data_IF_272346534296
#
_entry.id   IF_272346534296
#
_cell.length_a   1.000
_cell.length_b   1.000
_cell.length_c   1.000
_cell.angle_alpha   90.00
_cell.angle_beta   90.00
_cell.angle_gamma   90.00
#
_symmetry.space_group_name_H-M   'P 1'
#
loop_
_entity.id
_entity.type
_entity.pdbx_description
1 polymer ?
#
# COMPACT_ATOMS: atom_id res chain seq x y z
N UNK A 1 -22.39 -13.67 -41.70
CA UNK A 1 -21.34 -13.06 -40.97
C UNK A 1 -21.54 -12.10 -40.23
N UNK A 2 -22.45 -11.89 -39.29
CA UNK A 2 -22.66 -10.75 -38.55
C UNK A 2 -22.02 -11.79 -37.07
N UNK A 3 -21.85 -12.82 -36.57
CA UNK A 3 -21.76 -13.58 -35.47
C UNK A 3 -20.44 -13.18 -35.18
N UNK A 4 -19.16 -13.42 -36.16
CA UNK A 4 -17.93 -13.06 -36.21
C UNK A 4 -17.68 -11.47 -35.07
N UNK A 5 -18.64 -10.33 -35.84
CA UNK A 5 -18.42 -9.14 -35.13
C UNK A 5 -18.83 -9.19 -33.40
N UNK A 6 -19.61 -10.43 -33.66
CA UNK A 6 -20.05 -10.41 -31.79
C UNK A 6 -19.42 -11.32 -31.07
N UNK A 7 -18.63 -12.16 -31.44
CA UNK A 7 -17.36 -13.30 -30.81
C UNK A 7 -16.25 -12.51 -30.73
N UNK A 8 -15.93 -10.85 -31.35
CA UNK A 8 -14.96 -10.48 -31.41
C UNK A 8 -15.44 -9.25 -30.31
N UNK A 9 -17.02 -8.33 -30.25
CA UNK A 9 -17.09 -7.73 -29.29
C UNK A 9 -17.27 -8.32 -27.60
N UNK A 10 -17.43 -10.02 -27.85
CA UNK A 10 -17.35 -10.31 -26.40
C UNK A 10 -15.83 -10.43 -25.85
N UNK A 11 -14.99 -10.65 -26.90
CA UNK A 11 -14.09 -10.98 -26.46
C UNK A 11 -12.67 -10.14 -26.14
N UNK A 12 -13.52 -8.55 -26.37
CA UNK A 12 -13.38 -7.35 -25.89
C UNK A 12 -13.24 -6.86 -25.02
N UNK A 13 -14.28 -7.52 -23.73
CA UNK A 13 -15.10 -6.93 -23.01
C UNK A 13 -14.38 -7.47 -21.16
N UNK A 14 -13.08 -8.55 -21.50
CA UNK A 14 -12.99 -8.92 -20.28
C UNK A 14 -11.39 -8.46 -19.55
N UNK A 15 -11.33 -6.88 -19.90
CA UNK A 15 -10.28 -6.41 -19.39
C UNK A 15 -10.72 -5.32 -18.58
N UNK A 16 -12.02 -5.36 -17.92
CA UNK A 16 -12.45 -4.29 -16.77
C UNK A 16 -10.96 -4.90 -15.57
N UNK A 17 -9.78 -3.33 -15.65
CA UNK A 17 -9.13 -3.36 -14.87
C UNK A 17 -9.51 -3.38 -13.25
N UNK A 18 -9.19 -4.69 -13.07
CA UNK A 18 -9.49 -4.35 -11.44
C UNK A 18 -8.34 -3.00 -10.30
N UNK A 19 -9.19 -2.09 -10.54
CA UNK A 19 -8.26 -0.87 -10.09
C UNK A 19 -8.36 -1.11 -8.24
N UNK A 20 -7.63 -1.58 -7.96
CA UNK A 20 -7.78 -1.82 -6.37
C UNK A 20 -7.10 -0.43 -6.24
N UNK A 21 -8.01 0.36 -5.11
CA UNK A 21 -7.89 1.62 -5.26
C UNK A 21 -6.36 1.72 -4.68
N UNK A 22 -5.90 2.69 -5.06
CA UNK A 22 -4.07 2.81 -5.33
C UNK A 22 -4.30 3.63 -4.43
N UNK A 23 -3.66 3.32 -3.38
CA UNK A 23 -2.68 4.46 -2.21
C UNK A 23 -1.59 5.39 -3.17
N UNK A 24 -1.77 6.44 -2.33
CA UNK A 24 -1.15 7.61 -2.89
C UNK A 24 0.31 7.85 -2.10
N UNK A 25 1.29 7.30 -2.69
CA UNK A 25 2.82 7.12 -2.25
C UNK A 25 3.91 7.69 -2.92
N UNK A 26 5.09 8.81 -1.99
CA UNK A 26 5.86 8.86 -2.88
C UNK A 26 6.66 7.91 -3.92
N UNK A 27 7.30 8.01 -5.18
CA UNK A 27 8.16 6.98 -5.76
C UNK A 27 9.20 6.74 -5.36
N UNK A 28 9.67 7.39 -4.38
CA UNK A 28 11.32 7.12 -3.47
C UNK A 28 11.47 7.58 -2.66
N UNK A 29 11.60 7.36 -1.29
CA UNK A 29 12.22 8.22 -0.16
C UNK A 29 13.72 7.52 0.39
N UNK A 30 14.65 8.59 0.53
CA UNK A 30 16.37 7.95 0.82
C UNK A 30 16.20 9.22 1.89
N UNK A 31 17.61 8.89 2.57
CA UNK A 31 18.01 9.51 3.76
C UNK A 31 20.01 9.46 3.84
N UNK A 32 20.35 10.47 4.69
CA UNK A 32 21.71 9.89 5.05
C UNK A 32 21.91 9.16 6.14
N UNK A 33 22.93 7.96 6.39
CA UNK A 33 22.88 7.30 7.69
C UNK A 33 23.13 8.32 8.76
N UNK A 34 22.01 7.30 9.69
CA UNK A 34 21.46 8.22 10.94
C UNK A 34 20.29 9.21 10.94
N UNK A 35 20.20 9.37 9.33
CA UNK A 35 18.37 10.68 9.59
C UNK A 35 17.47 9.61 9.13
N UNK A 36 16.33 10.16 10.40
CA UNK A 36 15.13 9.56 10.25
C UNK A 36 14.45 9.79 8.85
N UNK A 37 13.64 8.58 7.82
CA UNK A 37 13.25 8.50 6.63
C UNK A 37 11.75 8.77 7.25
N UNK A 38 10.70 9.66 7.15
CA UNK A 38 9.75 9.67 6.85
C UNK A 38 8.67 9.12 5.54
N UNK A 39 7.68 7.88 5.34
CA UNK A 39 7.09 7.70 4.25
C UNK A 39 5.88 8.04 4.89
N UNK A 40 4.92 8.52 4.00
CA UNK A 40 3.26 8.91 4.41
C UNK A 40 2.80 7.79 2.98
N UNK A 41 1.61 7.86 3.07
CA UNK A 41 0.61 7.25 2.36
C UNK A 41 -1.29 7.75 2.91
N UNK A 42 -1.22 7.93 1.53
CA UNK A 42 -3.18 8.80 1.61
C UNK A 42 -4.00 7.73 1.02
N UNK A 43 -4.82 7.30 1.78
CA UNK A 43 -6.35 6.48 1.25
C UNK A 43 -7.07 6.75 1.18
N UNK A 44 -8.04 6.31 0.98
CA UNK A 44 -9.70 6.87 1.01
C UNK A 44 -10.38 6.89 2.54
N UNK A 45 -11.61 7.05 2.93
CA UNK A 45 -12.08 7.17 3.91
C UNK A 45 -12.57 5.20 4.53
N UNK A 46 -12.76 4.47 3.31
CA UNK A 46 -13.07 3.30 3.75
C UNK A 46 -11.83 2.38 3.77
N UNK A 47 -10.90 2.82 3.15
CA UNK A 47 -9.82 1.59 3.89
C UNK A 47 -8.87 1.92 4.64
N UNK A 48 -8.39 3.21 4.75
CA UNK A 48 -7.83 3.95 5.86
C UNK A 48 -7.96 4.62 6.98
N UNK A 49 -9.00 5.49 6.37
CA UNK A 49 -10.26 6.62 7.22
C UNK A 49 -10.55 5.56 9.12
N UNK A 50 -11.54 4.55 8.12
CA UNK A 50 -12.57 4.21 8.88
C UNK A 50 -12.18 3.24 10.04
N UNK A 51 -11.03 2.52 9.61
CA UNK A 51 -10.30 1.66 10.84
C UNK A 51 -8.77 1.65 10.84
N UNK A 52 -7.99 1.26 12.34
CA UNK A 52 -7.09 0.89 12.57
C UNK A 52 -6.23 -0.24 12.35
N UNK A 53 -6.51 -0.51 10.75
CA UNK A 53 -6.11 -1.93 10.40
C UNK A 53 -5.08 -1.28 9.03
N UNK A 54 -4.19 -0.71 9.58
CA UNK A 54 -2.74 -0.60 8.31
C UNK A 54 -2.13 -1.16 9.47
N UNK A 55 -0.98 -1.98 8.34
CA UNK A 55 0.12 -2.61 8.28
C UNK A 55 1.14 -1.79 7.57
N UNK A 56 2.47 -2.06 7.75
CA UNK A 56 3.66 -1.79 7.48
C UNK A 56 4.72 -2.94 7.31
N UNK A 57 5.41 -3.12 5.96
CA UNK A 57 5.96 -4.48 6.01
C UNK A 57 7.20 -3.86 5.26
N UNK A 58 8.55 -4.21 5.33
CA UNK A 58 10.12 -4.06 4.63
C UNK A 58 9.55 -5.25 3.63
N UNK A 59 10.75 -5.01 2.97
CA UNK A 59 11.14 -5.96 1.53
C UNK A 59 12.05 -5.63 1.24
N UNK A 60 13.45 -6.50 1.16
CA UNK A 60 14.71 -6.34 0.54
C UNK A 60 14.36 -7.35 -0.65
N UNK A 61 15.26 -6.94 -1.58
CA UNK A 61 14.98 -7.93 -3.14
C UNK A 61 15.66 -8.85 -2.78
N UNK A 62 14.69 -9.99 -3.14
CA UNK A 62 14.97 -11.34 -2.97
C UNK A 62 14.66 -11.91 -1.14
N UNK A 63 13.83 -10.96 -0.56
CA UNK A 63 13.69 -12.09 0.49
C UNK A 63 12.07 -12.12 0.63
N UNK A 64 11.69 -12.48 1.68
CA UNK A 64 10.34 -12.69 2.41
C UNK A 64 10.43 -11.02 2.92
N UNK A 65 8.83 -10.61 2.81
CA UNK A 65 8.54 -9.18 3.72
C UNK A 65 7.94 -9.64 4.94
N UNK A 66 9.05 -8.21 5.62
CA UNK A 66 9.13 -8.63 7.27
C UNK A 66 8.04 -7.73 7.60
N UNK A 67 7.12 -8.14 8.86
CA UNK A 67 5.83 -6.94 9.25
C UNK A 67 6.87 -5.82 10.24
N UNK A 68 6.86 -4.41 9.95
CA UNK A 68 7.05 -3.28 10.53
C UNK A 68 6.52 -3.00 11.88
N UNK A 69 5.04 -2.75 11.24
CA UNK A 69 4.57 -1.84 12.03
C UNK A 69 2.75 -2.41 11.57
N UNK A 70 1.94 -2.82 12.66
CA UNK A 70 0.33 -3.45 12.48
C UNK A 70 -0.53 -2.03 13.54
N UNK A 71 -1.34 -2.13 13.32
CA UNK A 71 -2.61 -1.56 13.87
C UNK A 71 -2.21 -0.10 13.81
N UNK A 72 -1.34 0.18 12.86
CA UNK A 72 -1.25 2.24 12.42
C UNK A 72 0.29 2.38 13.64
N UNK A 73 0.32 2.20 14.70
CA UNK A 73 1.43 2.17 15.28
C UNK A 73 2.28 1.18 16.18
N UNK A 74 1.29 0.07 16.77
CA UNK A 74 2.08 -0.97 17.46
C UNK A 74 2.76 -1.71 16.77
N UNK A 75 4.10 -2.05 17.16
CA UNK A 75 5.07 -2.55 16.78
C UNK A 75 5.57 -3.82 17.50
N UNK A 76 5.49 -4.83 16.55
CA UNK A 76 6.08 -6.16 16.43
C UNK A 76 7.43 -6.20 17.69
N UNK A 77 7.35 -7.38 18.68
CA UNK A 77 8.85 -6.95 20.23
C UNK A 77 10.13 -7.08 19.14
N UNK A 78 10.46 -7.99 18.32
CA UNK A 78 11.67 -8.10 17.55
C UNK A 78 12.18 -6.94 16.60
N UNK A 79 11.29 -5.98 16.71
CA UNK A 79 11.14 -4.68 15.84
C UNK A 79 11.58 -3.46 16.52
N UNK A 80 12.60 -2.64 15.93
CA UNK A 80 14.07 -1.59 16.71
C UNK A 80 12.78 -0.56 17.00
N UNK A 81 12.87 0.12 18.12
CA UNK A 81 12.32 1.38 18.29
C UNK A 81 12.51 3.16 17.29
N UNK A 82 13.47 2.27 16.52
CA UNK A 82 13.67 3.85 15.31
C UNK A 82 12.43 3.69 14.63
N UNK A 83 11.62 2.67 14.51
CA UNK A 83 10.35 2.02 13.60
C UNK A 83 9.28 2.70 14.49
N UNK A 84 8.04 3.76 13.89
CA UNK A 84 7.15 4.68 14.61
C UNK A 84 6.34 4.47 13.35
N UNK A 85 4.82 4.65 13.57
CA UNK A 85 4.18 4.84 12.59
C UNK A 85 2.44 5.76 13.51
N UNK A 86 1.49 6.35 12.67
CA UNK A 86 0.69 7.55 12.92
C UNK A 86 -0.30 7.61 12.23
N UNK A 87 -1.65 7.99 12.26
CA UNK A 87 -2.78 7.92 11.50
C UNK A 87 -3.30 9.26 11.77
N UNK A 88 -3.36 10.17 10.50
CA UNK A 88 -4.70 11.61 10.60
C UNK A 88 -5.48 11.43 9.54
N UNK A 89 -6.61 11.15 9.95
CA UNK A 89 -7.37 10.53 9.22
C UNK A 89 -7.35 9.85 8.28
N UNK A 90 -7.34 9.57 6.45
CA UNK A 90 -6.95 9.04 5.39
C UNK A 90 -5.36 8.77 5.64
N UNK A 91 -4.75 9.79 5.87
CA UNK A 91 -3.14 10.04 5.86
C UNK A 91 -2.75 8.76 6.88
N UNK A 92 -1.34 8.41 6.66
CA UNK A 92 -0.47 7.70 7.48
C UNK A 92 0.83 7.69 7.18
N UNK A 93 1.47 7.78 8.18
CA UNK A 93 2.96 7.80 8.52
C UNK A 93 3.46 6.73 9.01
#
# INVERSE_FOLDING_TARGET
MAWALLLLTLLTQDTGSWAQYALTWPPFVSGAPGQLVTTSCTGTSSDVGDYDRVFWYQKHPGTTSRLLIYNVNTRPSEISDLFSGSKSGNMVT
#
